data_IF_947084754084
#
_entry.id   IF_947084754084
#
_cell.length_a   1.000
_cell.length_b   1.000
_cell.length_c   1.000
_cell.angle_alpha   90.00
_cell.angle_beta   90.00
_cell.angle_gamma   90.00
#
_symmetry.space_group_name_H-M   'P 1'
#
loop_
_entity.id
_entity.type
_entity.pdbx_description
1 polymer ?
#
# COMPACT_ATOMS: atom_id res chain seq x y z
N UNK A 1 5.80 13.41 -0.10
CA UNK A 1 3.95 13.08 1.30
C UNK A 1 4.29 11.85 1.85
N UNK A 2 3.59 11.78 2.40
CA UNK A 2 3.59 10.47 3.93
C UNK A 2 2.81 9.41 3.73
N UNK A 3 2.65 8.40 3.64
CA UNK A 3 1.19 7.83 3.63
C UNK A 3 1.42 6.52 4.65
N UNK A 4 0.01 6.61 4.89
CA UNK A 4 -0.45 5.59 6.34
C UNK A 4 -1.55 5.03 5.86
N UNK A 5 -2.25 3.58 6.21
CA UNK A 5 -2.91 3.06 6.43
C UNK A 5 -4.30 3.74 7.00
N UNK A 6 -5.28 3.85 6.32
CA UNK A 6 -6.84 4.69 6.92
C UNK A 6 -7.32 4.18 8.00
N UNK A 7 -7.51 4.95 8.87
CA UNK A 7 -7.92 4.49 10.58
C UNK A 7 -9.34 4.03 9.72
N UNK A 8 -10.01 4.14 8.90
CA UNK A 8 -11.46 4.05 8.82
C UNK A 8 -11.61 2.17 7.88
N UNK A 9 -9.79 1.38 7.76
CA UNK A 9 -10.08 -0.05 7.75
C UNK A 9 -9.71 -0.68 8.47
N UNK A 10 -9.85 -2.04 7.96
CA UNK A 10 -9.99 -3.43 8.85
C UNK A 10 -8.92 -3.68 7.71
N UNK A 11 -7.86 -4.68 8.16
CA UNK A 11 -7.20 -5.71 7.54
C UNK A 11 -6.85 -7.07 7.62
N UNK A 12 -6.64 -8.05 7.36
CA UNK A 12 -5.86 -9.61 7.49
C UNK A 12 -5.56 -10.01 6.33
N UNK A 13 -4.46 -11.22 6.64
CA UNK A 13 -3.82 -12.47 5.42
C UNK A 13 -4.49 -12.85 5.64
N UNK A 14 -4.33 -13.36 3.86
CA UNK A 14 -4.93 -14.92 4.04
C UNK A 14 -4.38 -15.14 2.94
N UNK A 15 -4.73 -16.53 2.88
CA UNK A 15 -3.52 -17.63 1.34
C UNK A 15 -3.51 -16.62 0.01
N UNK A 16 -3.94 -16.02 -0.50
CA UNK A 16 -3.90 -14.79 -1.57
C UNK A 16 -3.24 -13.97 -1.42
N UNK A 17 -3.36 -13.36 -0.14
CA UNK A 17 -2.67 -11.98 -0.16
C UNK A 17 -3.35 -11.22 1.10
N UNK A 18 -3.62 -9.73 0.85
CA UNK A 18 -3.98 -9.28 2.37
C UNK A 18 -5.61 -8.69 1.60
N UNK A 19 -6.64 -8.88 2.40
CA UNK A 19 -8.42 -8.85 2.41
C UNK A 19 -8.12 -7.56 3.43
N UNK A 20 -8.68 -5.97 2.54
CA UNK A 20 -8.79 -4.66 2.88
C UNK A 20 -10.28 -4.51 3.20
N UNK A 21 -10.81 -4.20 4.41
CA UNK A 21 -12.39 -3.97 4.36
C UNK A 21 -12.34 -2.32 4.49
N UNK A 22 -13.07 -1.60 4.27
CA UNK A 22 -13.43 -0.01 4.61
C UNK A 22 -14.98 -0.35 5.31
N UNK A 23 -15.01 0.60 6.17
CA UNK A 23 -15.61 1.20 7.54
C UNK A 23 -15.96 2.80 7.58
N UNK A 24 -17.42 2.73 7.56
CA UNK A 24 -18.46 2.01 8.24
C UNK A 24 -19.43 1.39 6.72
N UNK A 25 -19.23 1.86 5.69
CA UNK A 25 -19.69 1.23 4.10
C UNK A 25 -18.41 0.35 3.42
N UNK A 26 -18.75 -0.97 4.32
CA UNK A 26 -18.33 -2.17 3.67
C UNK A 26 -17.67 -2.30 2.20
N UNK A 27 -16.61 -1.99 1.90
CA UNK A 27 -16.19 -2.49 0.34
C UNK A 27 -15.01 -3.29 0.85
N UNK A 28 -14.98 -4.20 0.20
CA UNK A 28 -13.77 -5.56 0.24
C UNK A 28 -12.89 -5.56 -0.72
N UNK A 29 -11.39 -5.35 -0.48
CA UNK A 29 -10.62 -5.37 -1.50
C UNK A 29 -9.60 -6.50 -1.42
N UNK A 30 -9.08 -7.23 -2.48
CA UNK A 30 -8.23 -7.88 -2.41
C UNK A 30 -6.95 -7.28 -3.18
N UNK A 31 -5.81 -7.49 -2.42
CA UNK A 31 -4.33 -7.03 -2.97
C UNK A 31 -3.74 -8.51 -3.06
N UNK A 32 -3.52 -8.85 -4.28
CA UNK A 32 -2.52 -9.94 -4.62
C UNK A 32 -1.47 -9.37 -4.93
N UNK A 33 -0.26 -10.50 -4.89
CA UNK A 33 1.06 -10.64 -5.47
C UNK A 33 1.52 -8.89 -5.14
N UNK A 34 1.98 -7.93 -6.20
CA UNK A 34 2.71 -6.56 -6.08
C UNK A 34 1.72 -5.60 -4.81
N UNK A 35 0.41 -5.98 -5.10
CA UNK A 35 -0.25 -5.10 -3.95
C UNK A 35 0.00 -5.14 -2.48
N UNK A 36 -0.27 -6.71 -2.07
CA UNK A 36 0.33 -7.05 -0.72
C UNK A 36 1.47 -6.28 -0.76
N UNK A 37 2.53 -6.43 -1.01
CA UNK A 37 3.78 -6.39 -0.87
C UNK A 37 3.93 -4.35 -0.63
N UNK A 38 3.00 -3.73 -1.77
CA UNK A 38 3.36 -2.20 -1.51
C UNK A 38 2.06 -2.20 -0.43
N UNK A 39 1.42 -2.93 0.29
CA UNK A 39 0.39 -2.90 1.47
C UNK A 39 1.49 -2.98 2.51
N UNK A 40 2.30 -4.07 2.70
CA UNK A 40 3.45 -4.13 3.81
C UNK A 40 3.84 -3.09 4.14
N UNK A 41 4.73 -2.68 3.23
CA UNK A 41 5.89 -1.46 3.02
C UNK A 41 4.89 -0.01 3.64
N UNK A 42 3.41 0.07 3.63
CA UNK A 42 2.61 1.15 4.18
C UNK A 42 2.47 0.52 5.44
N UNK A 43 2.16 -0.87 5.91
CA UNK A 43 1.41 -0.73 7.36
C UNK A 43 2.68 -1.02 8.13
N UNK A 44 4.26 -1.41 7.74
CA UNK A 44 5.19 -1.50 8.84
C UNK A 44 6.07 -0.13 8.56
N UNK A 45 5.58 0.72 8.18
CA UNK A 45 6.12 2.19 8.10
C UNK A 45 5.29 3.10 8.17
N UNK A 46 4.73 3.04 9.35
CA UNK A 46 3.48 4.00 8.89
C UNK A 46 3.57 5.53 8.86
N UNK A 47 3.34 6.57 7.94
CA UNK A 47 4.16 7.71 7.46
C UNK A 47 5.54 7.84 6.77
N UNK A 48 5.91 6.86 6.57
CA UNK A 48 7.39 6.31 5.32
C UNK A 48 6.78 7.39 4.39
N UNK A 49 7.41 8.55 3.39
CA UNK A 49 7.40 9.01 2.10
C UNK A 49 7.83 8.30 1.37
N UNK A 50 6.84 9.00 -0.35
CA UNK A 50 6.79 7.70 -1.26
C UNK A 50 8.18 7.67 -1.21
N UNK A 51 9.45 8.07 -1.74
CA UNK A 51 10.66 7.52 -1.88
C UNK A 51 11.25 6.30 -0.91
N UNK A 52 10.91 6.53 0.87
CA UNK A 52 11.12 5.17 1.19
C UNK A 52 10.06 3.97 0.79
N UNK A 53 8.95 4.00 0.83
CA UNK A 53 7.82 3.25 0.12
C UNK A 53 8.97 2.46 -0.88
N UNK A 54 8.79 3.34 -2.09
CA UNK A 54 9.71 3.01 -3.41
C UNK A 54 10.84 1.96 -2.83
N UNK A 55 11.72 2.25 -2.36
CA UNK A 55 12.90 1.67 -2.02
C UNK A 55 13.11 0.53 -0.97
N UNK A 56 11.87 0.48 0.01
CA UNK A 56 11.28 -0.91 0.44
C UNK A 56 10.83 -1.86 -0.35
N UNK A 57 10.05 -1.55 -1.30
CA UNK A 57 9.40 -2.68 -2.15
C UNK A 57 10.41 -3.02 -3.79
N UNK A 58 11.07 -1.86 -3.72
CA UNK A 58 12.37 -2.64 -4.27
C UNK A 58 13.00 -3.41 -3.94
N UNK A 59 14.25 -3.35 -2.82
CA UNK A 59 14.72 -4.15 -2.02
C UNK A 59 13.93 -5.19 -1.88
N UNK A 60 12.99 -5.70 -1.76
CA UNK A 60 11.85 -6.93 -1.42
C UNK A 60 11.66 -7.49 -2.76
N UNK A 61 11.67 -7.00 -3.74
CA UNK A 61 11.28 -7.75 -4.82
C UNK A 61 12.60 -7.72 -5.95
N UNK A 62 13.67 -7.18 -5.26
CA UNK A 62 15.05 -7.23 -6.02
C UNK A 62 14.66 -6.53 -7.14
N UNK A 63 14.36 -5.46 -7.73
CA UNK A 63 14.65 -4.63 -9.01
C UNK A 63 14.95 -3.04 -8.89
N UNK A 64 15.49 -2.45 -9.44
CA UNK A 64 16.16 -1.44 -8.94
C UNK A 64 14.78 -0.21 -8.99
N UNK A 65 14.98 0.85 -8.02
CA UNK A 65 13.87 1.65 -7.50
C UNK A 65 13.09 2.06 -8.89
N UNK A 66 14.42 2.86 -9.64
CA UNK A 66 13.89 3.66 -11.32
C UNK A 66 13.02 2.95 -11.74
N UNK A 67 13.00 1.46 -11.91
CA UNK A 67 12.45 0.46 -12.67
C UNK A 67 10.69 0.68 -12.50
N UNK A 68 10.64 0.41 -11.07
CA UNK A 68 9.18 0.36 -10.54
C UNK A 68 8.17 2.14 -9.81
N UNK A 69 9.32 2.62 -9.76
CA UNK A 69 8.76 3.53 -9.15
C UNK A 69 7.69 4.34 -9.38
N UNK A 70 7.24 4.45 -11.03
CA UNK A 70 5.75 4.66 -11.60
C UNK A 70 4.92 4.36 -10.93
N UNK A 71 5.39 2.42 -11.00
CA UNK A 71 3.63 1.35 -10.99
C UNK A 71 3.72 2.20 -9.17
N UNK A 72 4.91 1.71 -8.55
CA UNK A 72 4.54 1.88 -7.10
C UNK A 72 3.38 3.24 -6.62
N UNK A 73 3.95 4.18 -7.34
CA UNK A 73 3.46 5.32 -7.06
C UNK A 73 1.82 5.49 -7.29
N UNK A 74 1.69 4.76 -8.97
CA UNK A 74 0.66 4.89 -8.99
C UNK A 74 -0.51 4.19 -8.53
N UNK A 75 0.27 2.88 -7.84
CA UNK A 75 -0.88 2.12 -7.25
C UNK A 75 -1.12 2.76 -5.60
N UNK A 76 -0.09 3.36 -5.09
CA UNK A 76 -0.02 3.94 -3.54
C UNK A 76 -1.80 5.13 -4.35
N UNK A 77 -1.04 5.92 -5.10
CA UNK A 77 -2.65 6.89 -5.45
C UNK A 77 -4.19 5.82 -5.17
N UNK A 78 -4.02 4.94 -6.18
CA UNK A 78 -5.02 4.04 -6.21
C UNK A 78 -5.55 3.29 -5.25
N UNK A 79 -4.95 3.03 -4.02
CA UNK A 79 -4.99 2.58 -2.91
C UNK A 79 -5.97 3.90 -2.32
N UNK A 80 -5.10 5.28 -1.82
CA UNK A 80 -5.33 6.09 -1.49
C UNK A 80 -6.86 6.76 -2.44
N UNK A 81 -7.38 6.52 -3.84
CA UNK A 81 -8.32 6.34 -4.11
C UNK A 81 -9.62 6.07 -3.72
N UNK A 82 -9.71 4.29 -3.44
CA UNK A 82 -10.12 3.70 -2.23
C UNK A 82 -10.39 4.02 -0.69
N UNK A 83 -9.64 5.07 -0.48
CA UNK A 83 -10.26 5.18 0.90
C UNK A 83 -9.12 4.25 1.71
N UNK A 84 -8.54 3.37 1.39
CA UNK A 84 -7.46 2.16 2.14
C UNK A 84 -6.04 2.31 2.90
N UNK A 85 -5.56 3.83 1.98
CA UNK A 85 -4.23 4.98 2.38
C UNK A 85 -4.87 6.25 2.84
N UNK A 86 -4.01 7.16 3.12
CA UNK A 86 -4.01 8.30 3.56
C UNK A 86 -2.63 9.18 2.92
N UNK A 87 -2.75 10.08 2.09
CA UNK A 87 -1.44 10.99 1.80
C UNK A 87 -1.23 12.19 2.74
N UNK A 88 -0.46 12.66 3.50
CA UNK A 88 -0.05 13.79 4.10
C UNK A 88 1.25 14.71 3.38
N UNK A 89 0.79 15.73 3.27
CA UNK A 89 2.10 16.85 2.86
C UNK A 89 2.73 17.35 3.70
#
# INVERSE_FOLDING_TARGET
MTWRISPNVAWTYDEDGVAVATVPDTQVYRLDSSGGIIWDAVAERPGATTEEIVADVAALVQVPADHICEDVISYLHHLESLGTVIARG
#
